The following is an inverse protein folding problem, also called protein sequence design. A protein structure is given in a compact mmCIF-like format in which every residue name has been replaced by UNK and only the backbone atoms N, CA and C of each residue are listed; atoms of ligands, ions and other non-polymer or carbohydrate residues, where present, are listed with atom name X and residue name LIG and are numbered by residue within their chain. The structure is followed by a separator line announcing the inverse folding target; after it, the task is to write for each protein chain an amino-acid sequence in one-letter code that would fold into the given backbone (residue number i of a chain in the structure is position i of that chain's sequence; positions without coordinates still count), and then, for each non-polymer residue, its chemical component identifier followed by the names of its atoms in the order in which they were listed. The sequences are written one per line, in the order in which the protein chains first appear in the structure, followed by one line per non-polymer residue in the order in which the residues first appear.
data_IF_362307730259
#
_entry.id   IF_362307730259
#
_cell.length_a   1.000
_cell.length_b   1.000
_cell.length_c   1.000
_cell.angle_alpha   90.00
_cell.angle_beta   90.00
_cell.angle_gamma   90.00
#
_symmetry.space_group_name_H-M   'P 1'
#
loop_
_entity.id
_entity.type
_entity.pdbx_description
1 polymer ?
#
# COMPACT_ATOMS: atom_id res chain seq x y z
N UNK A 1 -19.67 9.45 32.58
CA UNK A 1 -20.10 10.62 31.59
C UNK A 1 -18.57 11.59 31.93
N UNK A 2 -17.78 11.64 30.67
CA UNK A 2 -16.63 12.39 30.25
C UNK A 2 -17.08 13.73 29.42
N UNK A 3 -17.36 14.89 30.44
CA UNK A 3 -17.50 16.50 30.09
C UNK A 3 -16.55 17.05 29.49
N UNK A 4 -16.52 17.25 27.60
CA UNK A 4 -16.15 18.47 27.39
C UNK A 4 -16.17 19.78 27.33
N UNK A 5 -15.26 20.44 28.15
CA UNK A 5 -15.38 21.83 28.36
C UNK A 5 -14.55 22.81 27.15
N UNK A 6 -16.02 23.10 26.55
CA UNK A 6 -15.18 24.27 25.15
C UNK A 6 -14.66 25.64 25.73
N UNK A 7 -13.59 25.94 24.88
CA UNK A 7 -12.88 27.28 25.34
C UNK A 7 -13.21 27.64 24.17
N UNK A 8 -13.79 28.28 24.16
CA UNK A 8 -13.82 29.94 22.86
C UNK A 8 -13.31 30.98 23.89
N UNK A 9 -12.66 32.05 22.96
CA UNK A 9 -12.37 33.00 23.15
C UNK A 9 -12.08 34.04 22.35
N UNK A 10 -12.77 35.25 21.73
CA UNK A 10 -13.10 36.61 20.68
C UNK A 10 -12.16 37.52 21.64
N UNK A 11 -11.14 37.87 20.81
CA UNK A 11 -11.46 38.95 19.39
C UNK A 11 -10.82 40.32 19.41
N UNK A 12 -10.54 40.70 18.21
CA UNK A 12 -9.91 42.20 18.15
C UNK A 12 -8.73 42.84 18.34
N UNK A 13 -7.95 43.11 16.94
CA UNK A 13 -7.24 44.27 16.86
C UNK A 13 -5.69 44.78 16.15
N UNK A 14 -6.06 45.26 14.74
CA UNK A 14 -5.58 46.45 14.07
C UNK A 14 -4.02 46.10 13.45
N UNK A 15 -3.96 46.31 11.63
CA UNK A 15 -3.54 46.53 11.00
C UNK A 15 -1.62 46.85 11.01
N UNK A 16 -0.78 46.15 10.13
CA UNK A 16 0.13 46.65 10.10
C UNK A 16 0.77 46.36 8.57
N UNK A 17 1.44 47.00 7.66
CA UNK A 17 1.69 46.39 6.34
C UNK A 17 3.15 45.73 6.22
N UNK A 18 3.51 45.10 5.20
CA UNK A 18 4.39 44.82 4.18
C UNK A 18 5.25 43.49 5.01
N UNK A 19 5.86 42.53 4.09
CA UNK A 19 6.80 41.94 3.32
C UNK A 19 6.65 40.97 3.37
N UNK A 20 6.90 40.27 2.03
CA UNK A 20 8.16 38.96 1.59
C UNK A 20 7.34 37.88 1.84
N UNK A 21 7.30 37.00 0.48
CA UNK A 21 7.16 35.72 0.21
C UNK A 21 8.22 34.85 1.54
N UNK A 22 7.66 34.28 2.35
CA UNK A 22 8.65 32.97 2.61
C UNK A 22 8.43 32.01 2.15
N UNK A 23 9.26 31.31 1.72
CA UNK A 23 8.42 29.36 1.27
C UNK A 23 8.39 28.93 2.67
N UNK A 24 7.43 28.22 3.20
CA UNK A 24 6.95 27.79 4.23
C UNK A 24 7.50 26.99 4.33
N UNK A 25 8.69 26.98 5.40
CA UNK A 25 10.43 26.09 6.12
C UNK A 25 9.15 24.69 6.51
N UNK A 26 8.27 24.16 5.91
CA UNK A 26 7.68 23.29 6.33
C UNK A 26 8.51 21.22 6.27
N UNK A 27 9.73 21.64 5.61
CA UNK A 27 10.84 20.95 5.33
C UNK A 27 11.95 20.14 6.61
N UNK A 28 11.67 20.54 8.21
CA UNK A 28 12.98 20.11 8.75
C UNK A 28 12.44 19.48 9.68
N UNK A 29 11.38 19.50 10.13
CA UNK A 29 10.95 18.43 11.29
C UNK A 29 10.23 17.42 10.81
N UNK A 30 11.28 16.26 10.35
CA UNK A 30 10.62 14.58 10.22
C UNK A 30 9.14 14.63 11.41
N UNK A 31 8.24 14.47 10.40
CA UNK A 31 6.86 14.65 11.50
C UNK A 31 7.48 12.80 12.63
N UNK A 32 6.46 13.00 13.50
CA UNK A 32 6.48 12.51 14.23
C UNK A 32 5.60 10.56 13.62
N UNK A 33 5.22 10.79 13.06
CA UNK A 33 4.91 9.61 11.70
C UNK A 33 5.54 9.51 10.37
N UNK A 34 6.66 10.39 10.56
CA UNK A 34 8.12 9.79 9.36
C UNK A 34 8.67 9.37 9.93
N UNK A 35 8.94 9.51 11.43
CA UNK A 35 9.62 8.64 12.07
C UNK A 35 9.03 7.31 12.63
N UNK A 36 8.04 7.31 12.99
CA UNK A 36 7.39 5.97 13.28
C UNK A 36 7.59 5.09 11.80
N UNK A 37 7.18 5.45 10.44
CA UNK A 37 7.32 4.96 9.21
C UNK A 37 8.45 4.66 8.90
N UNK A 38 9.67 5.21 9.04
CA UNK A 38 11.19 4.64 9.26
C UNK A 38 11.30 3.29 10.06
N UNK A 39 10.90 3.46 11.16
CA UNK A 39 10.58 1.66 11.99
C UNK A 39 9.73 1.00 11.55
N UNK A 40 8.46 1.33 11.11
CA UNK A 40 7.44 0.45 10.38
C UNK A 40 8.06 -0.11 8.95
N UNK A 41 8.79 0.66 8.32
CA UNK A 41 9.59 0.22 6.74
C UNK A 41 10.50 -1.03 7.50
N UNK A 42 11.77 -0.48 8.20
CA UNK A 42 12.93 -1.59 8.81
C UNK A 42 11.96 -3.04 8.95
N UNK A 43 10.87 -2.80 10.22
CA UNK A 43 10.43 -3.86 10.57
C UNK A 43 9.71 -4.80 9.04
N UNK A 44 9.15 -3.94 8.53
CA UNK A 44 8.47 -4.58 7.09
C UNK A 44 9.63 -5.45 6.62
N UNK A 45 10.87 -4.90 6.05
CA UNK A 45 12.08 -5.67 5.11
C UNK A 45 12.71 -6.43 5.65
N UNK A 46 12.74 -6.48 7.12
CA UNK A 46 13.18 -7.36 8.04
C UNK A 46 11.89 -8.99 8.05
N UNK A 47 10.83 -8.45 7.85
CA UNK A 47 9.99 -9.70 7.80
C UNK A 47 8.97 -9.76 7.02
N UNK A 48 9.43 -9.48 5.82
CA UNK A 48 8.99 -9.47 4.48
C UNK A 48 9.07 -11.02 3.84
N UNK A 49 8.37 -11.89 3.55
CA UNK A 49 8.54 -13.24 2.77
C UNK A 49 9.63 -12.99 1.63
N UNK A 50 10.07 -13.89 0.92
CA UNK A 50 11.04 -13.83 0.10
C UNK A 50 10.63 -13.40 -1.03
N UNK A 51 9.47 -14.17 -1.63
CA UNK A 51 8.34 -13.58 -2.68
C UNK A 51 7.90 -12.25 -2.63
N UNK A 52 8.38 -11.01 -1.57
CA UNK A 52 7.71 -9.63 -1.82
C UNK A 52 9.24 -9.34 -1.84
N UNK A 53 8.81 -7.87 -2.58
CA UNK A 53 9.66 -6.65 -2.67
C UNK A 53 9.28 -4.95 -2.31
N UNK A 54 9.82 -4.76 -1.62
CA UNK A 54 9.31 -3.28 -1.46
C UNK A 54 10.24 -2.08 -1.94
N UNK A 55 9.54 -1.51 -3.16
CA UNK A 55 10.45 -0.09 -3.32
C UNK A 55 9.65 1.46 -2.86
N UNK A 56 10.57 2.41 -2.49
CA UNK A 56 9.76 3.72 -1.85
C UNK A 56 10.81 4.81 -3.48
N UNK A 57 9.49 5.26 -4.57
CA UNK A 57 10.27 5.88 -5.53
C UNK A 57 10.44 7.27 -4.81
N UNK A 58 9.58 7.44 -3.91
CA UNK A 58 10.06 8.54 -2.74
C UNK A 58 10.53 8.58 -1.58
N UNK A 59 11.71 8.94 -0.88
CA UNK A 59 12.51 8.28 0.56
C UNK A 59 11.28 9.92 1.11
N UNK A 60 10.79 10.77 1.05
CA UNK A 60 9.80 11.49 1.64
C UNK A 60 8.17 11.10 1.84
N UNK A 61 7.83 10.19 0.86
CA UNK A 61 6.73 10.02 1.18
C UNK A 61 6.80 8.07 1.95
N UNK A 62 7.18 7.89 2.52
CA UNK A 62 7.41 6.84 3.03
C UNK A 62 6.13 5.66 3.23
N UNK A 63 4.21 6.39 3.17
CA UNK A 63 3.10 6.11 2.96
C UNK A 63 3.00 5.75 1.87
N UNK A 64 3.65 6.18 0.84
CA UNK A 64 3.56 5.52 -0.83
C UNK A 64 4.86 4.97 -0.97
N UNK A 65 4.59 3.73 -1.24
CA UNK A 65 5.36 2.62 -1.46
C UNK A 65 4.45 1.70 -2.67
N UNK A 66 5.45 0.71 -3.45
CA UNK A 66 5.71 0.00 -4.44
C UNK A 66 6.11 -1.64 -3.80
N UNK A 67 5.26 -2.30 -3.73
CA UNK A 67 5.31 -3.52 -3.23
C UNK A 67 5.29 -4.52 -4.85
N UNK A 68 6.19 -5.49 -4.60
CA UNK A 68 6.19 -6.17 -5.89
C UNK A 68 6.06 -7.88 -5.24
N UNK A 69 5.31 -8.51 -5.45
CA UNK A 69 4.68 -9.70 -5.03
C UNK A 69 5.26 -10.64 -6.46
N UNK A 70 6.02 -11.43 -5.79
CA UNK A 70 6.76 -12.22 -6.94
C UNK A 70 6.13 -13.99 -6.38
N UNK A 71 4.79 -14.64 -6.52
CA UNK A 71 4.84 -15.22 -5.84
C UNK A 71 5.13 -17.07 -6.17
N UNK A 72 5.75 -17.91 -5.59
CA UNK A 72 5.80 -19.08 -5.75
C UNK A 72 5.67 -20.16 -5.98
N UNK A 73 4.64 -20.34 -5.47
CA UNK A 73 3.39 -21.44 -5.64
C UNK A 73 2.02 -20.83 -6.13
N UNK A 74 1.42 -21.56 -6.54
CA UNK A 74 -0.46 -21.25 -7.30
C UNK A 74 0.31 -20.99 -8.90
N UNK A 75 -1.30 -21.03 -9.51
CA UNK A 75 -1.79 -20.46 -10.48
C UNK A 75 -0.51 -19.24 -11.23
N UNK A 76 -0.04 -18.49 -10.45
CA UNK A 76 0.95 -17.06 -10.70
C UNK A 76 1.98 -17.59 -10.82
N UNK A 77 2.57 -18.88 -10.73
CA UNK A 77 4.10 -19.35 -10.10
C UNK A 77 5.20 -18.10 -10.75
N UNK A 78 5.67 -17.66 -10.70
CA UNK A 78 6.80 -16.92 -11.82
C UNK A 78 6.23 -16.08 -12.37
N UNK A 79 5.62 -14.89 -11.84
CA UNK A 79 4.82 -14.02 -12.07
C UNK A 79 5.54 -12.80 -11.23
N UNK A 80 5.43 -11.44 -11.77
CA UNK A 80 6.18 -10.45 -10.54
C UNK A 80 4.75 -9.46 -11.29
N UNK A 81 4.10 -9.12 -9.86
CA UNK A 81 2.88 -8.29 -9.83
C UNK A 81 3.74 -6.60 -9.28
N UNK A 82 3.37 -5.67 -9.76
CA UNK A 82 3.69 -4.82 -9.43
C UNK A 82 2.38 -3.70 -8.54
N UNK A 83 2.39 -3.25 -7.67
CA UNK A 83 1.25 -2.85 -6.67
C UNK A 83 1.85 -1.12 -6.06
N UNK A 84 1.01 -0.44 -6.45
CA UNK A 84 1.24 0.91 -6.19
C UNK A 84 0.48 0.76 -4.88
N UNK A 85 1.00 0.90 -3.42
CA UNK A 85 0.39 1.21 -2.07
C UNK A 85 0.37 2.47 -1.90
N UNK A 86 -1.13 3.69 -1.27
CA UNK A 86 -1.13 4.32 -0.64
C UNK A 86 -1.82 3.70 0.97
N UNK A 87 -0.52 4.26 2.12
CA UNK A 87 -1.02 3.84 3.56
C UNK A 87 -1.78 5.18 3.95
N UNK A 88 -2.98 5.13 4.52
CA UNK A 88 -3.29 5.81 5.65
C UNK A 88 -2.89 5.97 6.78
N UNK A 89 -3.13 6.41 8.10
CA UNK A 89 -2.37 7.09 8.96
C UNK A 89 -3.06 5.93 9.79
N UNK A 90 -4.42 5.22 9.66
CA UNK A 90 -4.84 4.49 10.81
C UNK A 90 -4.66 3.04 10.37
N UNK A 91 -3.53 2.65 9.48
CA UNK A 91 -2.99 1.35 8.36
C UNK A 91 -1.48 0.87 8.95
N UNK A 92 -1.30 0.09 9.50
CA UNK A 92 0.23 -0.90 9.44
C UNK A 92 0.29 -1.08 8.05
N UNK A 93 1.67 -1.09 7.76
CA UNK A 93 2.29 -1.29 6.16
C UNK A 93 2.54 -2.60 6.01
N UNK A 94 2.53 -3.57 7.59
CA UNK A 94 3.15 -5.11 7.31
C UNK A 94 1.85 -5.84 7.07
N UNK A 95 0.77 -5.25 7.82
CA UNK A 95 -0.60 -6.05 7.24
C UNK A 95 -1.20 -5.77 6.25
N UNK A 96 -1.02 -4.45 5.41
CA UNK A 96 -1.37 -4.48 3.88
C UNK A 96 -0.46 -5.70 3.18
N UNK A 97 1.05 -5.76 3.35
CA UNK A 97 1.99 -6.38 2.57
C UNK A 97 1.30 -8.00 2.63
N UNK A 98 0.90 -7.82 4.02
CA UNK A 98 0.90 -9.62 4.24
C UNK A 98 -0.65 -10.32 3.39
N UNK A 99 -1.48 -9.62 3.77
CA UNK A 99 -2.59 -9.47 3.04
C UNK A 99 -2.75 -8.96 1.32
N UNK A 100 -1.98 -8.98 0.57
CA UNK A 100 -1.74 -8.72 -0.71
C UNK A 100 -1.01 -9.74 -1.05
N UNK A 101 -0.07 -10.74 -0.43
CA UNK A 101 1.07 -11.99 -0.75
C UNK A 101 -0.29 -12.85 -0.61
N UNK A 102 -0.89 -12.87 0.12
CA UNK A 102 -1.87 -13.96 0.54
C UNK A 102 -3.19 -14.06 -0.49
N UNK A 103 -3.33 -12.93 -1.07
CA UNK A 103 -4.27 -13.06 -2.10
C UNK A 103 -3.79 -13.96 -3.41
N UNK A 104 -2.55 -14.29 -3.43
CA UNK A 104 -2.09 -15.33 -4.12
C UNK A 104 -1.47 -17.02 -4.02
N UNK A 105 -1.84 -16.53 -2.51
CA UNK A 105 -1.77 -17.97 -2.01
C UNK A 105 -3.16 -18.27 -1.03
N UNK A 106 -3.16 -18.34 0.40
CA UNK A 106 -4.60 -18.93 0.60
C UNK A 106 -5.52 -18.10 0.57
N UNK A 107 -5.51 -16.78 0.22
CA UNK A 107 -6.82 -16.20 -0.07
C UNK A 107 -7.56 -16.39 -1.54
N UNK A 108 -7.10 -16.79 -2.60
CA UNK A 108 -7.59 -17.15 -3.79
C UNK A 108 -8.56 -17.88 -4.08
N UNK A 109 -9.86 -17.20 -3.65
CA UNK A 109 -11.45 -17.37 -4.04
C UNK A 109 -11.91 -16.97 -5.03
N UNK A 110 -12.53 -18.15 -5.26
CA UNK A 110 -13.32 -18.02 -7.03
C UNK A 110 -14.95 -18.06 -6.62
N UNK A 111 -15.45 -17.86 -5.22
CA UNK A 111 -17.45 -18.06 -5.08
C UNK A 111 -17.38 -16.55 -5.12
N UNK A 112 -16.61 -15.39 -4.65
CA UNK A 112 -17.01 -13.93 -4.60
C UNK A 112 -16.01 -13.04 -4.92
N UNK A 113 -15.75 -13.14 -6.72
CA UNK A 113 -14.44 -12.81 -7.51
C UNK A 113 -14.85 -11.17 -8.18
N UNK A 114 -13.62 -10.61 -7.44
CA UNK A 114 -14.14 -9.36 -8.49
C UNK A 114 -14.13 -9.41 -9.31
N UNK A 115 -13.83 -10.33 -10.72
CA UNK A 115 -13.92 -10.62 -11.89
C UNK A 115 -14.38 -12.03 -12.10
N UNK A 116 -15.77 -12.07 -12.74
CA UNK A 116 -16.60 -13.17 -12.85
C UNK A 116 -16.10 -13.84 -13.74
N UNK A 117 -15.79 -13.62 -14.76
CA UNK A 117 -15.64 -14.03 -16.46
C UNK A 117 -14.35 -14.55 -15.94
N UNK A 118 -12.88 -14.22 -15.55
CA UNK A 118 -12.11 -15.12 -14.46
C UNK A 118 -12.14 -16.47 -13.85
N UNK A 119 -13.20 -16.41 -13.10
CA UNK A 119 -14.09 -17.00 -12.14
C UNK A 119 -15.12 -18.21 -12.84
N UNK A 120 -16.01 -17.81 -13.51
CA UNK A 120 -16.30 -18.73 -15.09
C UNK A 120 -15.63 -19.45 -15.57
N UNK A 121 -14.76 -19.03 -16.22
CA UNK A 121 -13.94 -19.52 -16.80
C UNK A 121 -13.07 -20.71 -15.99
N UNK A 122 -12.71 -20.57 -15.03
CA UNK A 122 -12.06 -21.06 -13.83
C UNK A 122 -12.90 -22.37 -13.63
N UNK A 123 -14.14 -22.04 -13.29
CA UNK A 123 -15.39 -23.32 -13.02
C UNK A 123 -15.36 -24.12 -14.18
N UNK A 124 -15.16 -23.62 -15.15
CA UNK A 124 -15.76 -24.20 -16.65
C UNK A 124 -14.68 -25.04 -17.05
N UNK A 125 -13.54 -24.72 -16.74
CA UNK A 125 -11.94 -25.19 -17.06
C UNK A 125 -10.72 -25.22 -16.45
N UNK A 126 -10.29 -25.58 -15.86
CA UNK A 126 -9.63 -25.48 -15.03
C UNK A 126 -7.92 -25.66 -15.99
N UNK A 127 -7.81 -26.11 -16.50
CA UNK A 127 -6.32 -26.24 -17.92
C UNK A 127 -6.32 -25.34 -18.20
N UNK A 128 -7.24 -24.63 -19.30
CA UNK A 128 -7.45 -23.74 -20.15
C UNK A 128 -7.57 -22.52 -19.09
N UNK A 129 -8.18 -21.88 -17.82
CA UNK A 129 -7.48 -21.39 -17.04
C UNK A 129 -6.23 -20.75 -16.87
N UNK A 130 -5.61 -22.34 -16.46
CA UNK A 130 -3.95 -22.22 -16.17
C UNK A 130 -3.39 -22.00 -17.01
N UNK A 131 -3.49 -22.33 -18.23
CA UNK A 131 -3.13 -21.83 -19.60
C UNK A 131 -2.81 -20.15 -19.81
N UNK A 132 -4.44 -19.97 -19.77
CA UNK A 132 -4.10 -17.99 -19.99
C UNK A 132 -3.61 -17.72 -19.24
N UNK A 133 -3.66 -17.76 -17.76
CA UNK A 133 -2.84 -16.95 -16.87
C UNK A 133 -1.12 -17.45 -17.08
N UNK A 134 -0.49 -18.11 -17.53
CA UNK A 134 0.48 -18.48 -18.16
C UNK A 134 1.05 -18.00 -19.22
N UNK A 135 0.38 -17.83 -20.12
CA UNK A 135 0.50 -16.64 -20.96
C UNK A 135 0.52 -15.36 -20.90
N UNK A 136 -0.84 -15.00 -19.86
CA UNK A 136 -1.10 -13.24 -19.04
C UNK A 136 0.40 -13.14 -18.44
N UNK A 137 1.04 -14.04 -17.85
CA UNK A 137 2.54 -14.27 -16.99
C UNK A 137 3.86 -13.67 -17.51
N UNK A 138 3.75 -14.48 -19.06
CA UNK A 138 4.59 -14.42 -20.04
C UNK A 138 4.78 -13.11 -20.74
N UNK A 139 3.43 -12.16 -20.87
CA UNK A 139 3.54 -11.09 -21.52
C UNK A 139 3.30 -9.88 -20.91
N UNK A 140 2.87 -9.70 -19.49
CA UNK A 140 3.01 -8.72 -18.79
C UNK A 140 3.36 -8.62 -17.60
N UNK A 141 4.18 -9.71 -16.86
CA UNK A 141 4.20 -9.92 -15.71
C UNK A 141 5.95 -10.80 -15.79
N UNK A 142 6.75 -10.28 -16.20
CA UNK A 142 8.03 -11.33 -16.36
C UNK A 142 9.04 -10.63 -15.57
#
# INVERSE_FOLDING_TARGET
MLTLASKLKRDDGVKGSRAASAPSDSSRRVSIRDRLLVKEVAELEANLPCTCKVNFPDPNKLHYFQLTVSPDESYYQGGKFLFEVEVPEAYNMVDVVWGLNSLFTDLLNFDDPLNIEAAEHHLRDKEEYRSKVEDYIKRYAR
#
